data_IF_586298118147
#
_entry.id   IF_586298118147
#
_cell.length_a   1.000
_cell.length_b   1.000
_cell.length_c   1.000
_cell.angle_alpha   90.00
_cell.angle_beta   90.00
_cell.angle_gamma   90.00
#
_symmetry.space_group_name_H-M   'P 1'
#
loop_
_entity.id
_entity.type
_entity.pdbx_description
1 polymer ?
#
# COMPACT_ATOMS: atom_id res chain seq x y z
N UNK A 1 -22.41 11.02 -65.78
CA UNK A 1 -23.44 10.61 -64.99
C UNK A 1 -23.54 10.08 -63.52
N UNK A 2 -23.74 10.77 -62.54
CA UNK A 2 -24.39 10.94 -61.65
C UNK A 2 -24.86 9.33 -61.36
N UNK A 3 -24.34 8.96 -60.08
CA UNK A 3 -25.52 9.07 -58.70
C UNK A 3 -24.57 8.90 -57.49
N UNK A 4 -25.00 10.06 -56.57
CA UNK A 4 -24.76 10.05 -55.20
C UNK A 4 -25.39 9.19 -54.89
N UNK A 5 -25.45 8.11 -54.11
CA UNK A 5 -25.99 7.54 -53.30
C UNK A 5 -25.64 7.74 -51.54
N UNK A 6 -26.77 8.28 -50.82
CA UNK A 6 -26.11 8.69 -49.80
C UNK A 6 -26.46 7.11 -48.59
N UNK A 7 -25.80 6.97 -47.50
CA UNK A 7 -26.19 6.43 -46.32
C UNK A 7 -26.51 5.17 -45.97
N UNK A 8 -25.07 4.47 -45.61
CA UNK A 8 -25.69 3.60 -44.42
C UNK A 8 -25.07 3.62 -43.42
N UNK A 9 -25.24 4.41 -42.03
CA UNK A 9 -24.30 3.83 -40.97
C UNK A 9 -24.00 2.37 -40.39
N UNK A 10 -22.69 2.28 -40.26
CA UNK A 10 -22.35 1.57 -38.81
C UNK A 10 -21.15 1.64 -38.47
N UNK A 11 -21.04 2.69 -37.05
CA UNK A 11 -19.95 2.92 -36.31
C UNK A 11 -20.34 1.46 -35.78
N UNK A 12 -19.08 0.73 -35.98
CA UNK A 12 -18.42 -0.45 -34.94
C UNK A 12 -17.60 -0.03 -33.62
N UNK A 13 -18.99 0.12 -33.11
CA UNK A 13 -18.59 0.41 -31.56
C UNK A 13 -18.12 -1.04 -30.93
N UNK A 14 -16.99 -0.86 -30.93
CA UNK A 14 -15.92 -2.25 -30.41
C UNK A 14 -16.35 -2.40 -28.82
N UNK A 15 -17.12 -3.00 -28.61
CA UNK A 15 -17.36 -2.98 -27.06
C UNK A 15 -15.75 -3.42 -26.25
N UNK A 16 -15.45 -2.67 -25.59
CA UNK A 16 -14.36 -2.94 -24.89
C UNK A 16 -14.62 -3.61 -23.68
N UNK A 17 -14.83 -4.67 -23.35
CA UNK A 17 -15.45 -5.89 -22.26
C UNK A 17 -14.07 -5.61 -21.59
N UNK A 18 -14.18 -3.92 -20.40
CA UNK A 18 -13.25 -4.08 -19.60
C UNK A 18 -14.22 -4.99 -18.31
N UNK A 19 -13.22 -6.37 -17.92
CA UNK A 19 -13.67 -7.17 -16.79
C UNK A 19 -12.77 -6.54 -15.67
N UNK A 20 -13.99 -5.35 -15.11
CA UNK A 20 -13.89 -5.03 -13.58
C UNK A 20 -12.80 -5.68 -12.72
N UNK A 21 -11.63 -6.16 -12.20
CA UNK A 21 -11.43 -6.67 -11.47
C UNK A 21 -11.50 -6.10 -10.22
N UNK A 22 -12.45 -6.49 -9.40
CA UNK A 22 -12.46 -6.08 -8.35
C UNK A 22 -11.70 -6.43 -7.23
N UNK A 23 -10.66 -5.62 -6.80
CA UNK A 23 -9.82 -6.34 -6.05
C UNK A 23 -10.22 -6.12 -4.57
N UNK A 24 -11.16 -7.04 -3.71
CA UNK A 24 -11.74 -6.87 -2.89
C UNK A 24 -10.31 -7.30 -1.76
N UNK A 25 -9.93 -6.06 -0.90
CA UNK A 25 -8.74 -5.65 -0.27
C UNK A 25 -8.62 -6.36 1.31
N UNK A 26 -8.77 -7.64 1.52
CA UNK A 26 -8.46 -8.42 2.34
C UNK A 26 -8.01 -7.37 3.38
N UNK A 27 -8.08 -7.57 4.37
CA UNK A 27 -7.47 -6.77 6.10
C UNK A 27 -6.22 -7.87 6.02
N UNK A 28 -5.26 -7.25 6.32
CA UNK A 28 -4.12 -7.83 6.47
C UNK A 28 -4.10 -8.63 7.88
N UNK A 29 -3.02 -9.42 7.71
CA UNK A 29 -3.11 -9.99 9.28
C UNK A 29 -2.68 -9.00 10.53
N UNK A 30 -2.72 -9.27 11.61
CA UNK A 30 -1.87 -8.83 12.80
C UNK A 30 -0.92 -9.07 12.72
N UNK A 31 0.40 -8.59 13.09
CA UNK A 31 2.01 -9.15 13.02
C UNK A 31 2.05 -10.01 14.40
N UNK A 32 2.80 -10.78 14.71
CA UNK A 32 3.29 -11.65 15.63
C UNK A 32 4.25 -11.06 16.92
N UNK A 33 3.52 -10.83 18.33
CA UNK A 33 4.04 -9.77 18.93
C UNK A 33 5.69 -9.69 18.83
N UNK A 34 6.42 -11.02 18.65
CA UNK A 34 7.61 -10.94 18.91
C UNK A 34 8.04 -10.53 17.52
N UNK A 35 7.32 -10.66 16.52
CA UNK A 35 7.90 -9.14 15.53
C UNK A 35 7.84 -8.27 15.39
N UNK A 36 6.89 -7.46 16.32
CA UNK A 36 6.92 -6.13 16.95
C UNK A 36 7.42 -5.86 17.27
N UNK A 37 8.41 -6.49 18.82
CA UNK A 37 9.16 -6.51 19.46
C UNK A 37 10.76 -6.36 18.87
N UNK A 38 10.88 -7.06 17.68
CA UNK A 38 12.48 -7.80 17.17
C UNK A 38 12.49 -6.48 16.01
N UNK A 39 11.55 -6.19 15.43
CA UNK A 39 11.57 -4.96 14.67
C UNK A 39 11.84 -3.28 15.48
N UNK A 40 11.24 -3.34 16.54
CA UNK A 40 11.33 -2.31 17.53
C UNK A 40 12.72 -2.00 18.12
N UNK A 41 13.47 -3.33 18.27
CA UNK A 41 15.00 -3.16 18.60
C UNK A 41 16.01 -2.74 17.69
N UNK A 42 15.54 -3.39 16.47
CA UNK A 42 16.66 -2.94 15.58
C UNK A 42 15.95 -1.61 14.90
N UNK A 43 14.73 -1.02 14.57
CA UNK A 43 14.52 0.28 15.06
C UNK A 43 15.20 1.15 15.94
N UNK A 44 15.53 0.48 17.06
CA UNK A 44 15.77 1.68 17.85
C UNK A 44 17.63 1.72 17.63
N UNK A 45 18.06 1.04 17.45
CA UNK A 45 19.74 0.81 16.84
C UNK A 45 19.70 1.41 16.10
N UNK A 46 19.00 1.87 15.28
CA UNK A 46 19.08 2.53 14.06
C UNK A 46 18.86 3.84 14.35
N UNK A 47 18.03 4.68 15.40
CA UNK A 47 17.59 5.28 16.19
C UNK A 47 18.96 5.87 16.97
N UNK A 48 19.33 5.28 17.32
CA UNK A 48 20.32 5.31 18.76
C UNK A 48 21.90 5.68 17.14
N UNK A 49 22.11 5.17 16.24
CA UNK A 49 23.33 4.70 15.33
C UNK A 49 22.94 6.82 14.58
N UNK A 50 21.80 7.11 14.39
CA UNK A 50 21.53 8.57 13.86
C UNK A 50 21.30 9.57 14.63
N UNK A 51 21.91 9.11 16.04
CA UNK A 51 21.92 10.45 17.64
C UNK A 51 20.32 10.94 17.22
N UNK A 52 19.32 10.53 16.98
CA UNK A 52 17.96 10.99 16.75
C UNK A 52 18.03 11.63 18.55
N UNK A 53 16.97 12.95 18.20
CA UNK A 53 16.94 13.71 19.60
C UNK A 53 16.20 12.55 20.32
N UNK A 54 15.83 13.03 21.51
CA UNK A 54 15.17 12.08 22.55
C UNK A 54 13.06 12.45 22.35
N UNK A 55 12.99 13.49 21.88
CA UNK A 55 11.90 14.06 21.52
C UNK A 55 11.52 13.44 20.20
N UNK A 56 12.15 12.90 19.42
CA UNK A 56 11.58 12.36 18.51
C UNK A 56 11.51 10.90 18.02
N UNK A 57 12.62 9.84 18.72
CA UNK A 57 12.85 8.65 18.87
C UNK A 57 11.33 8.10 19.02
N UNK A 58 10.47 8.67 19.77
CA UNK A 58 9.21 7.46 19.68
C UNK A 58 8.65 7.82 18.47
N UNK A 59 8.10 8.38 17.60
CA UNK A 59 7.84 9.17 16.72
C UNK A 59 8.48 7.76 15.30
N UNK A 60 9.67 8.03 15.76
CA UNK A 60 11.08 7.43 14.49
C UNK A 60 10.81 6.28 14.89
N UNK A 61 10.32 5.41 15.64
CA UNK A 61 10.10 4.22 16.18
C UNK A 61 8.67 3.52 15.84
N UNK A 62 7.59 3.89 15.86
CA UNK A 62 6.51 4.02 15.31
C UNK A 62 6.10 4.27 13.82
N UNK A 63 7.18 4.49 12.74
CA UNK A 63 7.10 4.94 12.03
C UNK A 63 8.08 4.08 11.29
N UNK A 64 9.01 3.44 11.94
CA UNK A 64 9.79 2.58 11.64
C UNK A 64 9.41 1.13 11.14
N UNK A 65 8.64 1.10 12.48
CA UNK A 65 8.19 -0.64 12.42
C UNK A 65 6.99 -0.73 11.51
N UNK A 66 5.91 0.35 11.77
CA UNK A 66 5.11 0.01 10.73
C UNK A 66 5.56 -0.06 9.59
N UNK A 67 6.55 0.86 8.58
CA UNK A 67 6.83 0.39 7.39
C UNK A 67 7.19 -0.80 7.30
N UNK A 68 8.06 -1.69 8.11
CA UNK A 68 8.63 -2.81 8.44
C UNK A 68 7.16 -3.73 8.32
N UNK A 69 6.37 -3.59 9.15
CA UNK A 69 4.95 -4.73 8.76
C UNK A 69 4.44 -4.39 7.90
N UNK A 70 4.24 -3.18 7.21
CA UNK A 70 3.80 -2.68 5.85
C UNK A 70 4.17 -3.55 5.15
N UNK A 71 6.06 -3.55 4.62
CA UNK A 71 6.39 -4.57 3.78
C UNK A 71 6.58 -6.23 4.10
N UNK A 72 6.28 -6.27 5.25
CA UNK A 72 6.21 -8.12 6.06
C UNK A 72 4.80 -8.27 5.30
N UNK A 73 4.06 -7.61 4.89
CA UNK A 73 2.48 -7.45 4.72
C UNK A 73 1.42 -8.19 5.78
N UNK A 74 2.01 -7.36 6.86
CA UNK A 74 1.00 -6.97 8.17
C UNK A 74 0.54 -5.72 8.34
N UNK A 75 -0.77 -5.57 9.16
CA UNK A 75 -1.18 -4.49 9.63
C UNK A 75 -0.81 -3.75 10.54
N UNK A 76 -0.53 -2.51 10.30
CA UNK A 76 -0.25 -1.46 11.09
C UNK A 76 -0.84 -1.44 12.39
N UNK A 77 0.43 -0.92 13.28
CA UNK A 77 -0.12 -0.79 14.77
C UNK A 77 -0.34 1.08 15.26
N UNK A 78 -1.06 1.33 16.31
CA UNK A 78 -1.43 2.44 16.87
C UNK A 78 -0.16 2.94 17.54
N UNK A 79 0.08 1.88 18.08
CA UNK A 79 0.88 2.10 20.13
C UNK A 79 2.08 1.30 19.56
N UNK A 80 3.63 1.54 20.26
CA UNK A 80 4.45 0.41 20.39
C UNK A 80 4.80 0.76 22.12
N UNK A 81 3.27 -0.04 22.69
CA UNK A 81 3.43 0.04 24.41
C UNK A 81 4.63 -1.18 25.04
#
# INVERSE_FOLDING_TARGET
MQHSRLARTTLAAMLISGTAISFSAAALPQAPVNDVVSLKEACQQIALEDQLPETEVGAFLLDCVNDQLTEMGYERVASLD
#
